data_IF_184330243399
#
_entry.id   IF_184330243399
#
_cell.length_a   1.000
_cell.length_b   1.000
_cell.length_c   1.000
_cell.angle_alpha   90.00
_cell.angle_beta   90.00
_cell.angle_gamma   90.00
#
_symmetry.space_group_name_H-M   'P 1'
#
loop_
_entity.id
_entity.type
_entity.pdbx_description
1 polymer ?
#
# COMPACT_ATOMS: atom_id res chain seq x y z
N UNK A 1 23.62 9.01 14.58
CA UNK A 1 22.73 8.53 13.31
C UNK A 1 22.93 7.20 13.34
N UNK A 2 24.01 6.64 13.61
CA UNK A 2 24.22 5.33 13.22
C UNK A 2 23.63 4.41 13.93
N UNK A 3 23.34 4.66 15.24
CA UNK A 3 22.92 3.79 15.97
C UNK A 3 21.38 3.55 16.58
N UNK A 4 20.16 3.80 15.67
CA UNK A 4 18.99 4.39 16.14
C UNK A 4 18.37 3.44 14.80
N UNK A 5 17.88 2.29 15.04
CA UNK A 5 17.18 1.58 14.34
C UNK A 5 15.86 2.20 13.77
N UNK A 6 15.19 2.18 12.70
CA UNK A 6 14.27 2.81 12.31
C UNK A 6 12.97 1.83 12.97
N UNK A 7 11.91 2.47 13.38
CA UNK A 7 10.75 1.95 14.01
C UNK A 7 10.24 1.14 12.15
N UNK A 8 10.18 -0.35 11.89
CA UNK A 8 9.43 -0.62 11.43
C UNK A 8 8.19 -1.24 11.97
N UNK A 9 6.34 -1.06 11.64
CA UNK A 9 5.75 -1.48 12.29
C UNK A 9 5.51 -3.01 12.28
N UNK A 10 4.83 -3.49 12.62
CA UNK A 10 4.09 -5.03 12.67
C UNK A 10 3.00 -5.15 11.95
N UNK A 11 3.36 -5.85 10.83
CA UNK A 11 3.05 -6.48 9.16
C UNK A 11 2.52 -7.63 9.75
N UNK A 12 2.73 -8.18 10.97
CA UNK A 12 2.10 -9.82 11.40
C UNK A 12 2.94 -10.97 9.92
N UNK A 13 3.87 -10.81 9.98
CA UNK A 13 5.01 -11.52 8.89
C UNK A 13 4.28 -12.97 9.25
N UNK A 14 4.25 -13.97 8.31
CA UNK A 14 4.14 -14.91 8.33
C UNK A 14 2.35 -15.34 8.54
N UNK A 15 1.62 -14.30 8.90
CA UNK A 15 0.11 -14.76 8.73
C UNK A 15 -0.61 -13.49 8.32
N UNK A 16 -0.09 -12.44 7.98
CA UNK A 16 -1.04 -11.36 7.26
C UNK A 16 -0.20 -10.77 6.62
N UNK A 17 1.17 -9.90 6.39
CA UNK A 17 1.93 -10.47 5.77
C UNK A 17 2.98 -11.79 5.03
N UNK A 18 2.49 -12.26 3.79
CA UNK A 18 3.00 -13.38 3.81
C UNK A 18 4.70 -13.05 2.61
N UNK A 19 5.77 -13.52 3.56
CA UNK A 19 7.22 -13.36 2.44
C UNK A 19 7.39 -14.79 1.69
N UNK A 20 6.57 -16.05 1.74
CA UNK A 20 7.10 -16.76 1.47
C UNK A 20 6.35 -18.50 0.96
N UNK A 21 6.26 -19.79 0.51
CA UNK A 21 5.03 -20.74 0.28
C UNK A 21 4.43 -21.18 1.06
N UNK A 22 4.53 -21.23 2.76
CA UNK A 22 3.71 -22.44 3.05
C UNK A 22 3.14 -21.66 4.20
N UNK A 23 2.67 -20.41 4.05
CA UNK A 23 1.50 -19.45 5.14
C UNK A 23 0.38 -18.82 4.43
N UNK A 24 -0.25 -19.30 2.94
CA UNK A 24 -1.49 -18.63 3.09
C UNK A 24 -2.72 -19.20 2.77
N UNK A 25 -2.56 -20.72 3.64
CA UNK A 25 -3.78 -21.26 4.09
C UNK A 25 -3.55 -20.96 5.88
N UNK A 26 -2.57 -20.69 6.34
CA UNK A 26 -2.88 -20.36 7.64
C UNK A 26 -3.35 -18.51 8.10
N UNK A 27 -3.29 -18.01 7.21
CA UNK A 27 -4.50 -16.92 6.74
C UNK A 27 -5.76 -17.06 7.70
N UNK A 28 -6.04 -15.74 8.53
CA UNK A 28 -7.35 -15.88 9.03
C UNK A 28 -7.92 -14.37 9.25
N UNK A 29 -9.37 -13.93 8.76
CA UNK A 29 -9.49 -12.92 8.74
C UNK A 29 -9.41 -11.52 9.96
N UNK A 30 -9.92 -12.80 11.38
CA UNK A 30 -10.22 -12.42 12.66
C UNK A 30 -8.24 -11.78 12.94
N UNK A 31 -7.44 -12.60 12.60
CA UNK A 31 -5.93 -12.38 13.09
C UNK A 31 -5.26 -11.65 12.38
N UNK A 32 -6.00 -10.71 10.93
CA UNK A 32 -5.22 -9.89 10.14
C UNK A 32 -6.52 -8.89 10.31
N UNK A 33 -7.70 -8.80 11.08
CA UNK A 33 -8.54 -7.45 10.99
C UNK A 33 -7.47 -6.57 12.01
N UNK A 34 -6.78 -5.52 11.60
CA UNK A 34 -5.90 -4.19 12.01
C UNK A 34 -6.61 -2.94 12.20
N UNK A 35 -7.73 -3.08 12.50
CA UNK A 35 -8.69 -1.98 13.02
C UNK A 35 -9.61 -2.66 13.96
N UNK A 36 -10.73 -2.16 14.56
CA UNK A 36 -11.86 -2.78 15.06
C UNK A 36 -12.42 -1.47 15.39
N UNK A 37 -13.77 -1.88 15.80
CA UNK A 37 -15.23 -0.97 16.19
C UNK A 37 -16.03 -0.32 14.71
N UNK A 38 -15.68 -0.32 13.86
CA UNK A 38 -16.08 0.25 13.20
C UNK A 38 -17.63 -0.83 11.99
N UNK A 39 -18.63 0.24 11.41
CA UNK A 39 -19.40 -0.80 11.15
C UNK A 39 -18.72 -1.28 9.54
N UNK A 40 -18.12 -0.61 9.01
CA UNK A 40 -16.99 -0.96 7.21
C UNK A 40 -15.99 -1.38 7.69
N UNK A 41 -16.40 -2.58 7.03
CA UNK A 41 -14.97 -3.52 6.79
C UNK A 41 -14.07 -3.05 5.34
N UNK A 42 -12.72 -3.01 5.55
CA UNK A 42 -12.04 -3.00 4.17
C UNK A 42 -11.04 -3.85 4.04
N UNK A 43 -10.99 -4.02 2.90
CA UNK A 43 -9.35 -5.31 2.23
C UNK A 43 -8.29 -4.69 1.94
N UNK A 44 -7.48 -4.71 2.46
CA UNK A 44 -6.01 -3.74 2.18
C UNK A 44 -5.39 -5.20 1.53
N UNK A 45 -5.22 -5.52 0.04
CA UNK A 45 -4.32 -6.27 -0.63
C UNK A 45 -3.78 -6.02 -1.23
N UNK A 46 -2.26 -6.19 -1.79
CA UNK A 46 -1.05 -5.78 -2.44
C UNK A 46 -0.06 -6.55 -1.91
N UNK A 47 0.90 -6.05 -2.19
CA UNK A 47 2.55 -6.70 -1.73
C UNK A 47 3.18 -5.95 -0.73
N UNK A 48 4.49 -5.44 -0.27
CA UNK A 48 4.96 -5.06 0.70
C UNK A 48 4.70 -3.60 0.45
N UNK A 49 4.36 -2.67 -0.25
CA UNK A 49 3.84 -1.67 -0.80
C UNK A 49 2.55 -1.27 -0.05
N UNK A 50 1.45 -2.36 -0.50
CA UNK A 50 0.60 -2.57 0.75
C UNK A 50 0.81 -2.83 1.85
N UNK A 51 1.59 -3.46 2.49
CA UNK A 51 1.94 -4.00 3.65
C UNK A 51 2.70 -2.55 4.45
N UNK A 52 3.12 -1.76 3.67
CA UNK A 52 4.05 -0.70 4.50
C UNK A 52 3.15 0.33 5.31
N UNK A 53 1.60 0.27 5.11
CA UNK A 53 0.73 1.16 5.12
C UNK A 53 0.17 0.74 6.82
N UNK A 54 0.25 -0.22 7.56
CA UNK A 54 -0.66 -1.05 8.46
C UNK A 54 0.24 -0.65 9.45
N UNK A 55 1.27 -0.08 9.70
CA UNK A 55 1.54 0.43 10.79
C UNK A 55 1.48 1.37 11.90
N UNK A 56 0.48 2.03 10.52
CA UNK A 56 -0.09 3.96 10.62
C UNK A 56 -1.33 3.72 10.88
N UNK A 57 -2.17 2.44 10.86
CA UNK A 57 -3.35 2.60 10.91
C UNK A 57 -3.92 2.82 12.34
N UNK A 58 -3.28 2.51 13.23
CA UNK A 58 -4.04 2.24 14.59
C UNK A 58 -4.11 3.90 14.65
N UNK A 59 -2.28 4.64 14.64
CA UNK A 59 -2.85 6.03 15.16
C UNK A 59 -3.75 7.02 14.29
N UNK A 60 -4.43 6.17 13.21
CA UNK A 60 -5.19 7.10 12.16
C UNK A 60 -6.91 6.30 12.73
N UNK A 61 -6.88 5.28 13.57
CA UNK A 61 -7.78 4.98 13.35
C UNK A 61 -9.65 5.58 13.66
N UNK A 62 -9.36 6.73 14.10
CA UNK A 62 -10.34 7.74 14.44
C UNK A 62 -10.50 8.24 12.83
N UNK A 63 -10.01 8.63 12.01
CA UNK A 63 -9.80 9.16 10.53
C UNK A 63 -10.36 7.95 9.63
N UNK A 64 -10.20 6.92 10.03
CA UNK A 64 -10.27 5.91 8.95
C UNK A 64 -11.99 5.46 8.90
N UNK A 65 -12.04 5.17 10.18
CA UNK A 65 -13.42 4.40 10.68
C UNK A 65 -13.83 3.22 9.62
N UNK A 66 -12.97 2.70 9.85
CA UNK A 66 -13.26 1.39 9.10
C UNK A 66 -12.51 -0.02 9.98
N UNK A 67 -12.51 -1.46 9.77
CA UNK A 67 -11.90 -1.98 10.10
C UNK A 67 -10.62 -2.62 8.94
N UNK A 68 -9.58 -2.62 9.33
CA UNK A 68 -8.91 -2.57 7.67
C UNK A 68 -8.54 -3.86 7.95
N UNK A 69 -8.39 -4.85 6.76
CA UNK A 69 -8.08 -6.31 7.20
C UNK A 69 -7.01 -6.32 6.13
N UNK A 70 -5.77 -6.86 6.88
CA UNK A 70 -4.49 -6.99 5.77
C UNK A 70 -4.54 -8.43 5.15
N UNK A 71 -4.27 -8.23 4.02
CA UNK A 71 -3.90 -9.41 3.07
C UNK A 71 -2.51 -8.62 1.87
N UNK A 72 -1.48 -8.93 2.77
CA UNK A 72 -0.32 -8.98 1.72
C UNK A 72 0.81 -9.74 1.20
N UNK A 73 1.33 -9.92 0.35
CA UNK A 73 2.22 -10.94 -0.07
C UNK A 73 3.61 -10.02 -0.34
N UNK A 74 4.89 -10.13 0.22
CA UNK A 74 5.98 -9.48 -0.61
C UNK A 74 6.44 -10.19 -2.25
N UNK A 75 6.44 -8.94 -3.23
CA UNK A 75 6.47 -9.20 -4.33
C UNK A 75 5.24 -9.61 -5.28
N UNK A 76 4.25 -9.96 -4.98
CA UNK A 76 2.89 -9.98 -5.41
C UNK A 76 1.47 -9.11 -5.39
N UNK A 77 1.92 -8.20 -6.72
CA UNK A 77 1.02 -6.77 -6.72
C UNK A 77 -0.68 -7.53 -6.86
N UNK A 78 -1.66 -7.18 -6.36
CA UNK A 78 -2.80 -7.37 -6.35
C UNK A 78 -3.49 -7.67 -7.90
N UNK A 79 -2.89 -8.11 -8.84
CA UNK A 79 -3.09 -8.51 -9.92
C UNK A 79 -3.59 -10.17 -10.43
N UNK A 80 -4.79 -10.53 -10.25
CA UNK A 80 -5.39 -11.84 -10.41
C UNK A 80 -4.61 -12.83 -11.50
N UNK A 81 -4.19 -12.40 -12.91
CA UNK A 81 -3.41 -12.85 -13.70
C UNK A 81 -2.07 -13.26 -13.52
N UNK A 82 -1.82 -12.27 -12.69
CA UNK A 82 0.16 -12.11 -12.28
C UNK A 82 0.69 -13.70 -11.64
N UNK A 83 2.06 -13.75 -12.43
CA UNK A 83 2.38 -15.16 -11.47
C UNK A 83 4.02 -14.79 -11.61
N UNK A 84 4.85 -15.42 -11.00
CA UNK A 84 6.23 -15.10 -10.93
C UNK A 84 6.90 -16.41 -10.15
N UNK A 85 7.99 -16.59 -11.29
CA UNK A 85 8.67 -17.49 -11.18
C UNK A 85 9.52 -17.79 -10.03
N UNK A 86 10.00 -16.37 -8.92
CA UNK A 86 10.58 -15.89 -7.66
C UNK A 86 8.96 -16.29 -6.64
N UNK A 87 8.17 -16.29 -7.39
CA UNK A 87 7.16 -16.42 -5.82
C UNK A 87 5.71 -17.40 -6.56
N UNK A 88 5.89 -18.50 -6.63
CA UNK A 88 4.84 -19.13 -7.60
C UNK A 88 3.82 -18.78 -6.90
N UNK A 89 3.56 -18.98 -5.45
CA UNK A 89 2.39 -18.89 -4.84
C UNK A 89 1.41 -17.68 -5.10
N UNK A 90 2.20 -16.49 -5.64
CA UNK A 90 0.92 -15.41 -6.19
C UNK A 90 -0.10 -16.12 -6.49
N UNK A 91 -0.29 -16.93 -7.72
CA UNK A 91 -1.82 -16.86 -8.65
C UNK A 91 -2.21 -17.50 -7.67
N UNK A 92 -1.49 -18.53 -6.44
CA UNK A 92 -2.46 -18.95 -5.04
C UNK A 92 -3.17 -18.21 -4.37
N UNK A 93 -2.27 -17.12 -4.37
CA UNK A 93 -2.65 -15.65 -2.88
C UNK A 93 -3.31 -15.11 -3.81
N UNK A 94 -3.20 -14.78 -4.87
CA UNK A 94 -4.46 -13.24 -5.50
C UNK A 94 -5.76 -14.02 -5.88
N UNK A 95 -5.78 -15.35 -6.14
CA UNK A 95 -7.13 -16.48 -6.21
C UNK A 95 -7.80 -16.27 -5.08
N UNK A 96 -7.08 -16.54 -3.47
CA UNK A 96 -7.62 -16.53 -2.33
C UNK A 96 -8.19 -15.15 -2.20
N UNK A 97 -7.53 -14.49 -2.41
CA UNK A 97 -7.87 -12.86 -2.26
C UNK A 97 -9.88 -12.92 -2.76
N UNK A 98 -9.82 -13.30 -4.03
CA UNK A 98 -11.62 -13.31 -4.07
C UNK A 98 -12.26 -13.83 -3.60
N UNK A 99 -12.33 -15.50 -3.21
CA UNK A 99 -12.59 -16.25 -2.18
C UNK A 99 -12.82 -16.05 -0.93
N UNK A 100 -11.94 -15.00 -0.83
CA UNK A 100 -11.82 -14.32 0.67
C UNK A 100 -13.37 -13.03 0.99
N UNK A 101 -13.01 -12.09 -0.03
CA UNK A 101 -13.86 -10.98 -0.54
C UNK A 101 -15.57 -11.64 -0.94
N UNK A 102 -15.36 -12.69 -1.49
CA UNK A 102 -16.40 -13.24 -1.36
C UNK A 102 -17.53 -13.90 -0.27
N UNK A 103 -17.09 -14.58 0.15
CA UNK A 103 -16.81 -15.29 1.40
C UNK A 103 -17.26 -14.60 2.61
N UNK A 104 -16.62 -13.25 3.20
CA UNK A 104 -16.93 -12.56 4.37
C UNK A 104 -17.48 -11.28 3.85
N UNK A 105 -18.11 -11.37 2.14
CA UNK A 105 -18.79 -9.92 1.75
C UNK A 105 -18.36 -8.75 1.77
N UNK A 106 -17.42 -8.67 1.48
CA UNK A 106 -16.49 -7.63 1.33
C UNK A 106 -16.72 -6.47 0.67
N UNK A 107 -17.31 -5.52 0.97
CA UNK A 107 -17.61 -4.52 0.02
C UNK A 107 -16.63 -3.16 -0.54
N UNK A 108 -15.71 -3.09 0.44
CA UNK A 108 -14.85 -2.09 -0.32
C UNK A 108 -12.92 -3.10 0.21
N UNK A 109 -12.42 -2.74 -1.27
CA UNK A 109 -11.26 -3.19 -1.14
C UNK A 109 -10.26 -2.05 -1.60
N UNK A 110 -8.92 -1.80 -0.88
CA UNK A 110 -8.16 -1.17 -1.59
C UNK A 110 -6.71 -1.93 -2.10
N UNK A 111 -6.28 -1.55 -3.21
CA UNK A 111 -5.36 -2.21 -4.10
C UNK A 111 -4.18 -1.46 -3.80
N UNK A 112 -3.25 -1.83 -3.76
CA UNK A 112 -1.82 -1.13 -3.26
C UNK A 112 -0.55 -1.92 -3.46
N UNK A 113 0.36 -1.49 -4.82
CA UNK A 113 1.69 -2.17 -4.47
C UNK A 113 2.73 -1.24 -5.03
N UNK A 114 4.19 -2.02 -5.67
CA UNK A 114 5.38 -0.92 -5.91
C UNK A 114 5.08 -1.22 -7.37
N UNK A 115 4.30 -0.74 -8.00
CA UNK A 115 4.08 -0.47 -9.25
C UNK A 115 5.35 -0.39 -10.55
N UNK A 116 6.59 -0.10 -10.08
CA UNK A 116 7.30 0.22 -10.69
C UNK A 116 8.05 -1.13 -11.21
N UNK A 117 7.95 -1.93 -10.21
CA UNK A 117 8.35 -3.13 -10.59
C UNK A 117 7.96 -4.15 -11.51
N UNK A 118 6.29 -3.50 -12.15
CA UNK A 118 5.72 -4.04 -12.91
C UNK A 118 5.35 -3.67 -14.10
N UNK A 119 5.78 -2.50 -14.37
CA UNK A 119 5.53 -1.55 -15.87
C UNK A 119 6.08 -2.16 -17.18
N UNK A 120 6.80 -2.95 -16.82
CA UNK A 120 7.59 -4.00 -18.04
C UNK A 120 6.02 -5.19 -18.47
N UNK A 121 5.75 -5.35 -17.41
CA UNK A 121 4.05 -6.30 -17.99
C UNK A 121 3.31 -5.57 -18.51
N UNK A 122 3.03 -4.47 -18.12
CA UNK A 122 1.72 -3.72 -18.01
C UNK A 122 0.78 -3.93 -17.00
N UNK A 123 -0.28 -3.18 -17.42
CA UNK A 123 -1.11 -2.91 -16.05
C UNK A 123 -2.72 -3.52 -16.42
N UNK A 124 -2.96 -4.86 -17.94
CA UNK A 124 -4.27 -4.63 -18.07
C UNK A 124 -4.58 -5.82 -16.98
N UNK A 125 -3.59 -6.91 -16.21
CA UNK A 125 -4.41 -7.41 -15.42
C UNK A 125 -4.61 -6.72 -13.85
N UNK A 126 -4.21 -5.28 -13.92
CA UNK A 126 -4.91 -4.65 -13.02
C UNK A 126 -6.62 -4.15 -13.20
N UNK A 127 -6.44 -3.39 -14.22
CA UNK A 127 -7.80 -3.05 -14.57
C UNK A 127 -9.04 -4.14 -14.69
N UNK A 128 -8.66 -5.80 -15.66
CA UNK A 128 -8.86 -6.97 -15.49
C UNK A 128 -9.68 -7.34 -13.75
N UNK A 129 -9.00 -7.06 -13.00
CA UNK A 129 -8.92 -7.27 -11.33
C UNK A 129 -9.79 -6.10 -10.79
N UNK A 130 -9.59 -5.10 -11.25
CA UNK A 130 -10.94 -3.99 -11.07
C UNK A 130 -11.98 -4.19 -11.63
N UNK A 131 -12.09 -4.65 -12.92
CA UNK A 131 -13.75 -5.30 -13.70
C UNK A 131 -13.99 -6.29 -12.47
N UNK A 132 -12.98 -7.18 -12.32
CA UNK A 132 -13.85 -8.65 -11.44
C UNK A 132 -14.31 -8.19 -10.33
N UNK A 133 -13.47 -7.47 -9.58
CA UNK A 133 -14.18 -6.58 -7.83
C UNK A 133 -15.37 -5.72 -8.60
N UNK A 134 -15.70 -5.26 -9.20
CA UNK A 134 -16.81 -4.33 -9.13
C UNK A 134 -18.08 -5.18 -9.85
N UNK A 135 -17.95 -5.91 -11.07
CA UNK A 135 -18.84 -6.97 -10.95
C UNK A 135 -19.51 -7.71 -9.71
N UNK A 136 -18.77 -7.94 -8.83
CA UNK A 136 -19.10 -8.54 -7.29
C UNK A 136 -19.78 -7.31 -6.39
N UNK A 137 -19.59 -5.87 -6.85
CA UNK A 137 -20.35 -4.83 -6.15
C UNK A 137 -19.34 -4.94 -5.12
N UNK A 138 -17.73 -4.54 -5.45
CA UNK A 138 -17.04 -4.19 -4.35
C UNK A 138 -16.93 -2.58 -5.11
N UNK A 139 -16.61 -1.59 -4.28
CA UNK A 139 -15.97 -0.49 -4.22
C UNK A 139 -14.23 -0.88 -3.80
N UNK A 140 -14.02 -0.37 -5.37
CA UNK A 140 -12.44 -0.04 -5.38
C UNK A 140 -11.29 1.00 -5.36
N UNK A 141 -10.37 1.02 -4.42
CA UNK A 141 -9.39 1.96 -4.32
C UNK A 141 -8.22 1.41 -4.99
N UNK A 142 -7.46 2.28 -5.50
CA UNK A 142 -6.12 2.02 -6.11
C UNK A 142 -5.26 3.58 -5.19
N UNK A 143 -4.32 2.90 -4.94
CA UNK A 143 -3.19 3.66 -4.23
C UNK A 143 -1.29 3.52 -5.55
N UNK A 144 -1.55 4.54 -5.89
CA UNK A 144 -0.41 4.26 -6.59
C UNK A 144 0.76 4.41 -5.86
N UNK A 145 1.66 4.48 -6.62
CA UNK A 145 3.29 4.21 -6.01
C UNK A 145 3.73 5.31 -5.68
N UNK A 146 4.07 4.79 -4.43
CA UNK A 146 5.03 5.80 -3.64
C UNK A 146 6.20 6.41 -3.89
N UNK A 147 6.83 6.99 -2.94
CA UNK A 147 8.51 7.53 -3.61
C UNK A 147 8.95 6.35 -3.25
N UNK A 148 10.34 6.29 -4.26
CA UNK A 148 11.62 5.81 -3.72
C UNK A 148 12.74 6.34 -4.23
N UNK A 149 13.68 5.96 -3.49
CA UNK A 149 14.62 7.07 -3.35
C UNK A 149 16.63 5.84 -4.07
N UNK A 150 17.26 6.85 -4.24
CA UNK A 150 18.51 5.76 -5.19
C UNK A 150 19.39 4.87 -4.15
N UNK A 151 19.26 5.21 -2.75
CA UNK A 151 19.24 4.21 -1.34
C UNK A 151 18.96 4.62 -0.61
N UNK A 152 19.19 3.68 0.69
CA UNK A 152 18.48 3.72 2.26
C UNK A 152 19.16 5.42 2.66
N UNK A 153 17.49 5.68 3.38
CA UNK A 153 17.58 6.91 3.43
C UNK A 153 18.15 7.60 4.64
N UNK A 154 18.84 6.50 5.30
CA UNK A 154 20.23 6.88 6.76
C UNK A 154 21.46 7.12 5.48
N UNK A 155 21.31 6.51 4.65
CA UNK A 155 22.87 7.14 3.72
C UNK A 155 22.78 8.69 2.86
N UNK A 156 21.19 8.86 3.35
CA UNK A 156 20.88 10.20 1.89
C UNK A 156 21.15 11.23 3.43
N UNK A 157 20.14 10.74 4.44
CA UNK A 157 20.61 11.84 5.65
C UNK A 157 22.46 11.86 5.92
N UNK A 158 23.55 11.12 6.14
CA UNK A 158 24.38 11.13 6.17
C UNK A 158 24.92 12.24 4.89
N UNK A 159 25.12 11.79 3.73
CA UNK A 159 25.19 12.79 3.15
C UNK A 159 24.38 14.57 2.81
N UNK A 160 23.15 14.73 2.77
CA UNK A 160 22.66 15.49 3.51
C UNK A 160 23.41 16.49 3.99
N UNK A 161 23.58 15.82 5.64
CA UNK A 161 24.32 16.34 6.48
C UNK A 161 25.75 17.12 6.45
N UNK A 162 26.40 16.15 5.32
CA UNK A 162 27.52 16.86 5.30
C UNK A 162 27.87 17.78 4.08
N UNK A 163 27.06 18.34 3.39
CA UNK A 163 26.92 18.78 2.55
C UNK A 163 26.14 20.17 3.44
N UNK A 164 26.05 20.04 4.66
CA UNK A 164 25.58 20.93 5.54
C UNK A 164 24.14 21.60 4.73
N UNK A 165 23.18 20.93 4.45
CA UNK A 165 22.16 20.77 4.20
C UNK A 165 21.19 20.20 5.60
N UNK A 166 20.18 21.67 5.54
CA UNK A 166 19.48 21.33 6.40
C UNK A 166 18.07 20.36 5.95
N UNK A 167 18.26 19.75 4.75
CA UNK A 167 17.11 19.46 3.59
C UNK A 167 16.79 18.08 4.26
N UNK A 168 15.52 17.93 4.31
CA UNK A 168 14.57 16.69 5.05
C UNK A 168 13.91 16.09 3.47
N UNK A 169 14.28 16.88 1.84
CA UNK A 169 14.18 15.89 1.05
C UNK A 169 14.76 15.55 0.26
N UNK A 170 14.46 14.89 -0.03
CA UNK A 170 15.92 14.37 -1.65
C UNK A 170 15.07 13.77 -2.90
N UNK A 171 15.86 14.34 -4.05
CA UNK A 171 14.90 13.69 -5.33
C UNK A 171 14.82 12.44 -5.53
N UNK A 172 13.21 11.76 -6.14
CA UNK A 172 12.91 10.79 -5.94
C UNK A 172 14.37 9.91 -7.33
N UNK A 173 14.26 8.55 -6.92
CA UNK A 173 14.77 7.36 -7.78
C UNK A 173 13.75 6.72 -8.83
N UNK A 174 12.93 7.19 -9.43
CA UNK A 174 11.86 6.16 -9.77
C UNK A 174 10.94 7.84 -10.73
N UNK A 175 10.42 7.11 -12.36
CA UNK A 175 9.73 7.70 -12.93
C UNK A 175 8.51 8.19 -12.66
N UNK A 176 8.33 9.78 -12.75
CA UNK A 176 7.23 10.13 -12.26
C UNK A 176 6.45 10.18 -12.67
N UNK A 177 6.00 9.66 -13.74
CA UNK A 177 5.08 9.44 -14.58
C UNK A 177 4.54 7.81 -14.58
N UNK A 178 4.90 7.21 -13.26
CA UNK A 178 4.14 5.80 -13.48
C UNK A 178 2.64 6.10 -12.67
N UNK A 179 2.60 6.58 -12.06
CA UNK A 179 1.17 7.03 -11.65
C UNK A 179 0.06 7.33 -12.74
N UNK A 180 0.65 8.00 -13.56
CA UNK A 180 -0.54 8.39 -14.50
C UNK A 180 -0.42 7.64 -15.42
N UNK A 181 0.57 6.35 -15.60
CA UNK A 181 0.43 5.20 -16.33
C UNK A 181 -0.70 4.04 -15.29
N UNK A 182 -0.47 3.93 -14.50
CA UNK A 182 -1.31 3.24 -13.46
C UNK A 182 -2.95 2.88 -13.58
N UNK A 183 -3.25 4.92 -13.27
CA UNK A 183 -4.28 5.59 -13.29
C UNK A 183 -5.08 5.35 -14.46
N UNK A 184 -4.25 5.03 -16.08
CA UNK A 184 -4.90 4.62 -17.02
C UNK A 184 -5.78 2.95 -17.15
N UNK A 185 -5.16 2.57 -16.16
CA UNK A 185 -5.98 1.11 -15.71
C UNK A 185 -6.61 0.74 -14.91
N UNK A 186 -7.37 2.05 -14.23
CA UNK A 186 -7.95 1.71 -13.09
C UNK A 186 -9.45 2.34 -13.02
N UNK A 187 -9.71 2.27 -14.50
CA UNK A 187 -11.10 2.62 -14.78
C UNK A 187 -11.92 1.85 -13.71
N UNK A 188 -13.28 2.74 -13.09
CA UNK A 188 -13.96 2.10 -12.18
C UNK A 188 -13.46 2.24 -10.45
N UNK A 189 -12.09 2.45 -10.61
CA UNK A 189 -11.69 2.37 -9.04
C UNK A 189 -11.28 3.64 -8.70
N UNK A 190 -11.31 4.55 -7.53
CA UNK A 190 -10.79 5.93 -7.13
C UNK A 190 -9.54 5.88 -6.99
N UNK A 191 -8.64 6.30 -7.98
CA UNK A 191 -7.03 6.49 -7.67
C UNK A 191 -6.63 7.45 -6.97
N UNK A 192 -5.40 6.79 -6.00
CA UNK A 192 -4.93 8.40 -5.03
C UNK A 192 -3.64 7.82 -5.39
N UNK A 193 -3.05 9.09 -5.55
CA UNK A 193 -1.54 9.20 -5.86
C UNK A 193 -0.52 9.61 -4.72
N UNK A 194 0.11 9.02 -4.52
CA UNK A 194 0.94 9.06 -3.30
C UNK A 194 1.82 10.32 -3.57
N UNK A 195 2.02 10.91 -4.56
CA UNK A 195 2.76 11.84 -5.05
C UNK A 195 2.60 13.06 -5.16
N UNK A 196 1.23 13.17 -4.71
CA UNK A 196 0.46 14.47 -5.53
C UNK A 196 0.73 15.01 -3.36
N UNK A 197 0.57 14.36 -2.68
CA UNK A 197 0.34 14.48 -1.15
C UNK A 197 1.82 14.58 -0.22
N UNK A 198 3.33 13.48 -1.27
CA UNK A 198 4.21 13.91 -0.43
C UNK A 198 5.51 14.47 -1.13
N UNK A 199 4.82 14.70 -2.22
CA UNK A 199 6.16 15.05 -3.40
C UNK A 199 5.80 16.93 -3.25
N UNK A 200 7.04 17.46 -3.84
CA UNK A 200 6.99 19.05 -4.29
C UNK A 200 8.12 19.30 -5.62
N UNK A 201 7.99 19.13 -6.40
CA UNK A 201 9.08 19.93 -7.64
C UNK A 201 9.66 18.83 -8.24
N UNK A 202 9.18 17.15 -7.70
CA UNK A 202 9.92 15.77 -7.82
C UNK A 202 11.25 15.90 -6.71
N UNK A 203 11.13 16.17 -5.85
CA UNK A 203 11.61 15.94 -4.32
C UNK A 203 10.40 15.56 -3.30
N UNK A 204 10.97 14.77 -2.21
CA UNK A 204 9.84 14.07 -1.29
C UNK A 204 10.92 13.87 0.24
N UNK A 205 10.21 14.12 1.02
CA UNK A 205 11.04 14.13 2.71
C UNK A 205 11.60 12.66 2.79
N UNK A 206 12.42 12.08 3.16
CA UNK A 206 12.90 11.14 3.65
C UNK A 206 12.74 11.35 4.92
N UNK A 207 12.82 12.39 5.41
CA UNK A 207 12.48 12.46 6.77
C UNK A 207 11.58 13.84 7.49
N UNK A 208 10.80 13.42 8.30
CA UNK A 208 10.26 14.90 8.96
C UNK A 208 10.04 15.05 10.46
N UNK A 209 9.64 15.94 11.27
CA UNK A 209 10.16 16.07 12.38
C UNK A 209 11.20 15.58 12.95
N UNK A 210 12.06 14.79 12.29
CA UNK A 210 13.30 14.40 13.38
C UNK A 210 13.51 12.55 13.04
N UNK A 211 12.14 12.62 12.60
CA UNK A 211 11.85 10.46 12.12
C UNK A 211 12.00 10.49 10.59
N UNK A 212 12.71 9.26 10.54
CA UNK A 212 13.11 8.78 8.86
C UNK A 212 10.97 8.51 8.51
N UNK A 213 10.87 8.87 7.21
CA UNK A 213 9.56 8.81 6.69
C UNK A 213 9.75 7.17 6.13
N UNK A 214 10.93 6.74 5.43
CA UNK A 214 11.16 5.79 5.32
C UNK A 214 12.83 4.45 6.16
N UNK A 215 12.09 3.15 5.93
CA UNK A 215 12.96 2.84 6.70
C UNK A 215 13.99 2.18 5.75
N UNK A 216 13.80 1.78 4.25
CA UNK A 216 14.59 1.73 3.28
C UNK A 216 15.16 2.56 2.21
N UNK A 217 15.28 2.33 0.98
CA UNK A 217 14.94 3.39 -0.21
C UNK A 217 13.45 3.88 -0.71
N UNK A 218 12.51 2.87 -0.18
CA UNK A 218 10.87 2.91 -0.61
C UNK A 218 9.30 2.07 0.51
N UNK A 219 10.13 1.42 1.46
CA UNK A 219 9.22 1.35 1.82
C UNK A 219 8.62 1.86 3.30
N UNK A 220 7.80 2.19 4.08
CA UNK A 220 7.42 3.39 5.05
C UNK A 220 7.97 3.17 6.06
N UNK A 221 8.56 3.85 7.06
CA UNK A 221 8.70 3.62 8.69
C UNK A 221 7.22 3.80 9.51
N UNK A 222 7.20 3.21 10.38
CA UNK A 222 5.63 3.52 11.33
C UNK A 222 5.44 5.23 11.26
N UNK A 223 6.59 6.42 11.24
CA UNK A 223 6.32 7.33 11.16
C UNK A 223 5.57 7.76 10.20
N UNK A 224 6.04 7.67 8.51
CA UNK A 224 5.85 7.75 8.06
C UNK A 224 4.69 7.11 7.31
N UNK A 225 4.44 5.92 7.95
CA UNK A 225 2.75 5.37 7.65
C UNK A 225 1.56 6.31 8.32
N UNK A 226 2.37 6.34 9.36
CA UNK A 226 1.32 7.68 10.18
C UNK A 226 1.09 8.53 9.34
N UNK A 227 2.11 9.15 8.62
CA UNK A 227 2.12 10.26 8.18
C UNK A 227 1.15 10.23 7.00
N UNK A 228 1.45 9.00 5.74
CA UNK A 228 0.84 8.80 4.71
C UNK A 228 -0.60 8.80 4.68
N UNK A 229 -1.14 7.70 5.89
CA UNK A 229 -1.88 7.46 6.24
C UNK A 229 -3.45 8.75 6.04
N UNK A 230 -2.36 10.04 7.41
CA UNK A 230 -2.93 11.31 7.67
C UNK A 230 -3.32 11.73 6.95
N UNK A 231 -3.05 11.70 5.25
CA UNK A 231 -2.71 12.83 4.12
C UNK A 231 -3.39 12.33 3.26
N UNK A 232 -4.05 10.74 2.76
CA UNK A 232 -3.83 10.67 1.28
C UNK A 232 -5.35 9.38 1.91
N UNK A 233 -4.95 8.68 2.92
CA UNK A 233 -5.99 7.16 2.99
C UNK A 233 -7.03 7.87 2.98
N UNK A 234 -7.98 7.27 2.05
CA UNK A 234 -9.82 7.33 2.08
C UNK A 234 -10.30 6.91 3.74
N UNK A 235 -11.37 7.97 3.56
CA UNK A 235 -11.76 8.23 4.69
C UNK A 235 -13.46 6.94 4.26
N UNK A 236 -13.85 6.31 5.59
CA UNK A 236 -14.81 5.86 5.66
C UNK A 236 -16.31 6.00 6.25
N UNK A 237 -16.28 7.10 7.00
CA UNK A 237 -17.37 7.68 7.84
C UNK A 237 -18.96 7.22 6.87
N UNK A 238 -19.64 7.89 7.96
CA UNK A 238 -21.17 7.09 7.56
C UNK A 238 -21.82 7.62 5.83
N UNK A 239 -20.72 8.42 5.39
CA UNK A 239 -21.51 8.75 4.43
C UNK A 239 -21.36 8.60 2.66
N UNK A 240 -20.75 7.31 2.52
CA UNK A 240 -20.59 6.78 1.15
C UNK A 240 -21.58 5.49 0.89
N UNK A 241 -22.81 6.36 1.03
CA UNK A 241 -23.71 5.00 0.16
C UNK A 241 -23.39 5.44 -1.27
N UNK A 242 -23.23 4.25 -2.30
CA UNK A 242 -22.86 4.01 -3.44
C UNK A 242 -24.13 4.93 -4.15
N UNK A 243 -23.75 6.08 -5.14
CA UNK A 243 -25.17 6.37 -5.64
C UNK A 243 -25.57 5.56 -6.65
N UNK A 244 -27.02 4.98 -6.08
CA UNK A 244 -27.71 4.30 -6.99
C UNK A 244 -27.93 4.55 -7.81
N UNK A 245 -27.27 4.30 -9.24
CA UNK A 245 -27.43 4.14 -10.64
C UNK A 245 -28.85 4.36 -11.14
N UNK A 246 -29.83 5.50 -11.53
CA UNK A 246 -30.50 5.47 -12.60
C UNK A 246 -30.15 5.23 -13.97
#
# INVERSE_FOLDING_TARGET
YVQRRIPVGDWRNGICFNEGTSRIESWNMEDCTRTRGFPTTVFLWGDSFAAHYVSGLGANINRLQANIVEYTYAGCPPILSYYSYARLDCVRFNRKALDIILEADIKTVILSGKWSDYEVRGFDGLQQTIDTLRALGVRVFVIGQSPQFPTDVRKIAFFAKRQNLDDTSWPMAMDPGINERVRSFTKGATFIDPLKFLCSAGRCPYSDRGEFVYFDYGHFSSAGATLAISKYWPAFGKDNALPKTK
#
